data_IF_673620434943
#
_entry.id   IF_673620434943
#
_cell.length_a   1.000
_cell.length_b   1.000
_cell.length_c   1.000
_cell.angle_alpha   90.00
_cell.angle_beta   90.00
_cell.angle_gamma   90.00
#
_symmetry.space_group_name_H-M   'P 1'
#
loop_
_entity.id
_entity.type
_entity.pdbx_description
1 polymer ?
#
# COMPACT_ATOMS: atom_id res chain seq x y z
N UNK A 1 -34.75 -25.46 -25.29
CA UNK A 1 -34.11 -24.20 -25.50
C UNK A 1 -33.41 -23.08 -24.69
N UNK A 2 -34.26 -22.45 -23.69
CA UNK A 2 -34.57 -21.61 -22.43
C UNK A 2 -32.87 -21.75 -21.71
N UNK A 3 -32.97 -23.30 -21.28
CA UNK A 3 -31.86 -23.69 -20.25
C UNK A 3 -30.07 -23.39 -21.20
N UNK A 4 -30.31 -23.89 -22.27
CA UNK A 4 -28.78 -23.06 -23.11
C UNK A 4 -28.97 -22.14 -23.27
N UNK A 5 -29.68 -21.18 -23.26
CA UNK A 5 -29.46 -19.63 -23.30
C UNK A 5 -29.03 -19.28 -21.93
N UNK A 6 -29.95 -19.61 -21.10
CA UNK A 6 -29.50 -19.13 -19.92
C UNK A 6 -28.28 -19.42 -18.98
N UNK A 7 -27.61 -20.77 -19.89
CA UNK A 7 -26.17 -21.31 -20.01
C UNK A 7 -25.02 -20.07 -20.25
N UNK A 8 -25.73 -19.57 -21.31
CA UNK A 8 -24.46 -18.94 -22.42
C UNK A 8 -24.23 -17.63 -21.39
N UNK A 9 -25.85 -16.72 -21.31
CA UNK A 9 -25.66 -15.65 -20.70
C UNK A 9 -24.81 -15.70 -19.76
N UNK A 10 -24.76 -16.68 -18.28
CA UNK A 10 -24.10 -16.98 -17.13
C UNK A 10 -22.77 -17.20 -17.81
N UNK A 11 -22.73 -18.44 -18.70
CA UNK A 11 -20.82 -17.96 -18.95
C UNK A 11 -20.20 -16.48 -19.41
N UNK A 12 -21.18 -15.41 -20.55
CA UNK A 12 -20.62 -14.19 -20.88
C UNK A 12 -20.53 -13.37 -19.37
N UNK A 13 -21.34 -13.33 -18.60
CA UNK A 13 -21.39 -12.73 -17.52
C UNK A 13 -20.34 -13.00 -16.34
N UNK A 14 -19.64 -14.44 -16.18
CA UNK A 14 -19.05 -15.02 -15.44
C UNK A 14 -17.37 -14.45 -16.19
N UNK A 15 -17.61 -14.70 -17.52
CA UNK A 15 -15.91 -14.34 -18.22
C UNK A 15 -15.87 -12.96 -18.41
N UNK A 16 -16.98 -11.89 -18.49
CA UNK A 16 -17.13 -10.11 -18.01
C UNK A 16 -16.35 -10.11 -17.21
N UNK A 17 -17.35 -10.37 -15.71
CA UNK A 17 -16.44 -10.13 -14.20
C UNK A 17 -15.06 -10.46 -13.87
N UNK A 18 -14.65 -11.92 -14.60
CA UNK A 18 -12.88 -12.39 -14.32
C UNK A 18 -12.40 -10.89 -15.38
N UNK A 19 -12.50 -10.82 -16.85
CA UNK A 19 -11.65 -10.15 -17.41
C UNK A 19 -12.04 -8.46 -16.57
N UNK A 20 -13.08 -8.35 -16.19
CA UNK A 20 -12.81 -6.28 -15.67
C UNK A 20 -12.07 -6.87 -14.33
N UNK A 21 -12.61 -8.15 -13.43
CA UNK A 21 -11.62 -7.80 -12.24
C UNK A 21 -9.99 -7.36 -12.58
N UNK A 22 -9.40 -8.63 -13.39
CA UNK A 22 -8.32 -8.34 -13.79
C UNK A 22 -7.96 -7.28 -14.60
N UNK A 23 -8.62 -6.25 -15.01
CA UNK A 23 -8.40 -5.03 -15.74
C UNK A 23 -8.20 -3.80 -14.43
N UNK A 24 -9.01 -3.95 -13.34
CA UNK A 24 -9.28 -2.78 -12.27
C UNK A 24 -7.96 -3.53 -11.34
N UNK A 25 -7.52 -4.86 -11.27
CA UNK A 25 -6.45 -4.94 -10.85
C UNK A 25 -5.22 -4.57 -11.31
N UNK A 26 -4.43 -4.42 -12.20
CA UNK A 26 -3.52 -4.36 -12.77
C UNK A 26 -4.10 -2.97 -12.89
N UNK A 27 -5.12 -2.52 -13.66
CA UNK A 27 -4.92 -0.79 -12.68
C UNK A 27 -4.30 -0.39 -11.83
N UNK A 28 -4.69 -1.05 -10.83
CA UNK A 28 -4.10 -0.56 -9.30
C UNK A 28 -2.60 -0.58 -9.14
N UNK A 29 -2.40 -1.86 -9.48
CA UNK A 29 -1.05 -2.06 -9.36
C UNK A 29 -0.30 -1.21 -9.80
N UNK A 30 -0.58 -0.65 -11.13
CA UNK A 30 0.55 0.17 -12.11
C UNK A 30 0.38 1.64 -11.62
N UNK A 31 -1.02 2.37 -10.68
CA UNK A 31 -0.85 3.20 -10.22
C UNK A 31 0.51 3.55 -8.59
N UNK A 32 -0.11 2.02 -7.94
CA UNK A 32 0.84 2.21 -6.94
C UNK A 32 2.58 1.88 -7.17
N UNK A 33 2.63 1.65 -8.60
CA UNK A 33 4.24 1.64 -9.09
C UNK A 33 4.64 2.72 -9.87
N UNK A 34 3.96 3.47 -10.47
CA UNK A 34 3.76 4.97 -11.07
C UNK A 34 4.23 5.76 -9.54
N UNK A 35 3.57 5.71 -8.40
CA UNK A 35 3.65 6.49 -7.76
C UNK A 35 4.93 5.96 -6.31
N UNK A 36 5.15 5.13 -6.35
CA UNK A 36 6.56 4.39 -5.99
C UNK A 36 7.58 4.88 -6.20
N UNK A 37 7.63 5.23 -8.03
CA UNK A 37 8.75 5.97 -9.11
C UNK A 37 8.98 7.32 -8.52
N UNK A 38 7.29 8.32 -8.42
CA UNK A 38 7.86 9.46 -7.98
C UNK A 38 8.16 9.55 -6.77
N UNK A 39 8.13 9.07 -5.96
CA UNK A 39 8.12 8.95 -4.51
C UNK A 39 9.62 8.00 -4.04
N UNK A 40 10.11 7.68 -5.01
CA UNK A 40 11.42 7.06 -5.42
C UNK A 40 12.83 8.25 -4.18
N UNK A 41 12.42 9.31 -4.93
CA UNK A 41 13.20 10.11 -4.43
C UNK A 41 13.52 10.38 -2.86
N UNK A 42 12.60 9.95 -1.78
CA UNK A 42 12.93 10.46 -0.40
C UNK A 42 12.98 8.86 -0.13
N UNK A 43 14.57 8.70 0.37
CA UNK A 43 14.83 7.77 0.90
C UNK A 43 14.14 7.35 2.12
N UNK A 44 13.68 6.00 2.34
CA UNK A 44 13.27 5.08 3.88
C UNK A 44 13.33 4.28 4.51
N UNK A 45 13.55 3.99 5.61
CA UNK A 45 14.48 3.24 6.63
C UNK A 45 13.59 3.06 7.48
N UNK A 46 13.93 1.69 8.00
CA UNK A 46 13.22 1.45 9.46
C UNK A 46 14.50 2.01 10.64
N UNK A 47 15.89 2.48 10.39
CA UNK A 47 16.73 2.73 10.79
C UNK A 47 16.40 3.99 12.21
N UNK A 48 17.32 4.68 12.63
CA UNK A 48 17.12 5.41 13.91
C UNK A 48 17.88 6.57 13.77
N UNK A 49 19.07 6.57 12.10
CA UNK A 49 19.79 7.46 11.84
C UNK A 49 19.70 8.28 10.02
N UNK A 50 19.97 9.15 10.41
CA UNK A 50 19.60 10.07 9.31
C UNK A 50 21.13 9.19 8.15
N UNK A 51 20.77 8.94 7.12
CA UNK A 51 21.82 8.33 6.37
C UNK A 51 22.41 9.17 4.80
N UNK A 52 24.13 8.96 4.79
CA UNK A 52 24.38 9.32 3.48
C UNK A 52 24.47 10.78 3.42
N UNK A 53 24.62 11.50 4.78
CA UNK A 53 24.76 12.92 4.58
C UNK A 53 25.24 13.83 6.08
N UNK A 54 26.23 14.45 6.05
CA UNK A 54 26.90 15.56 6.95
C UNK A 54 26.06 16.53 7.16
N UNK A 55 25.23 16.86 6.34
CA UNK A 55 24.20 18.18 6.63
C UNK A 55 23.32 18.06 7.71
N UNK A 56 23.03 18.97 8.40
CA UNK A 56 22.54 19.71 9.69
C UNK A 56 20.80 19.28 9.24
N UNK A 57 20.25 18.81 10.34
CA UNK A 57 18.71 18.61 10.36
C UNK A 57 18.03 20.47 10.98
N UNK A 58 17.79 20.60 10.10
CA UNK A 58 16.57 21.41 10.08
C UNK A 58 15.74 21.93 10.83
N UNK A 59 14.96 20.23 10.68
CA UNK A 59 13.72 20.22 11.70
C UNK A 59 12.79 18.86 11.35
N UNK A 60 12.39 18.51 12.30
CA UNK A 60 12.14 16.95 12.17
C UNK A 60 10.12 17.09 12.00
N UNK A 61 9.52 16.07 11.58
CA UNK A 61 8.05 15.61 11.58
C UNK A 61 7.51 14.38 11.53
N UNK A 62 6.37 14.32 12.08
CA UNK A 62 5.92 13.09 12.07
C UNK A 62 5.14 13.03 10.73
N UNK A 63 5.68 11.69 10.15
CA UNK A 63 5.02 11.33 8.88
C UNK A 63 3.99 10.46 9.27
N UNK A 64 2.45 9.93 8.50
CA UNK A 64 1.72 8.76 8.63
C UNK A 64 1.10 8.29 7.30
N UNK A 65 1.02 7.66 7.31
CA UNK A 65 -0.30 6.91 6.54
C UNK A 65 -0.96 5.91 6.94
N UNK A 66 -2.45 5.85 6.28
CA UNK A 66 -2.99 4.53 6.67
C UNK A 66 -3.85 3.98 5.84
N UNK A 67 -4.36 2.92 5.45
CA UNK A 67 -5.37 2.22 4.83
C UNK A 67 -5.76 1.38 4.83
N UNK A 68 -7.06 1.56 4.96
CA UNK A 68 -8.22 0.58 5.39
C UNK A 68 -8.63 -0.88 4.73
N UNK A 69 -8.33 -1.73 4.77
CA UNK A 69 -9.05 -2.99 4.02
C UNK A 69 -10.24 -3.74 4.87
N UNK A 70 -11.22 -4.43 3.48
CA UNK A 70 -12.55 -5.33 4.33
C UNK A 70 -11.66 -6.48 4.11
N UNK A 71 -11.38 -7.02 4.88
CA UNK A 71 -11.18 -7.99 4.72
C UNK A 71 -12.28 -9.43 4.81
N UNK A 72 -13.64 -9.18 4.82
CA UNK A 72 -14.55 -10.17 4.68
C UNK A 72 -15.88 -10.36 3.54
N UNK A 73 -15.18 -9.22 2.55
CA UNK A 73 -15.51 -9.50 0.95
C UNK A 73 -14.65 -10.03 0.50
N UNK A 74 -12.94 -10.26 0.76
CA UNK A 74 -11.81 -11.31 0.39
C UNK A 74 -12.18 -12.37 0.68
N UNK A 75 -12.82 -12.42 1.96
CA UNK A 75 -12.88 -13.61 2.76
C UNK A 75 -13.94 -14.43 1.84
N UNK A 76 -15.14 -13.67 1.47
CA UNK A 76 -16.18 -14.54 0.65
C UNK A 76 -16.14 -14.74 -0.95
N UNK A 77 -14.70 -13.86 -1.11
CA UNK A 77 -14.81 -14.42 -2.71
C UNK A 77 -13.41 -15.66 -2.86
N UNK A 78 -12.79 -15.83 -1.45
CA UNK A 78 -11.84 -16.81 -1.58
C UNK A 78 -12.84 -17.84 -1.01
N UNK A 79 -13.29 -17.84 -0.22
CA UNK A 79 -14.61 -19.24 0.22
C UNK A 79 -15.22 -19.64 -1.27
N UNK A 80 -15.35 -18.75 -2.19
CA UNK A 80 -16.49 -19.61 -3.48
C UNK A 80 -15.38 -19.60 -4.25
N UNK A 81 -14.44 -19.05 -4.26
CA UNK A 81 -13.10 -19.33 -5.40
C UNK A 81 -12.35 -20.96 -4.70
N UNK A 82 -12.38 -20.74 -3.28
CA UNK A 82 -11.89 -22.33 -2.63
C UNK A 82 -12.98 -23.62 -3.30
N UNK A 83 -13.96 -23.62 -2.96
CA UNK A 83 -14.90 -24.45 -3.24
C UNK A 83 -14.58 -24.65 -4.25
N UNK A 84 -14.56 -23.84 -5.52
CA UNK A 84 -14.66 -24.07 -7.17
C UNK A 84 -13.03 -24.98 -7.21
N UNK A 85 -11.67 -24.33 -6.76
CA UNK A 85 -10.58 -25.06 -7.23
C UNK A 85 -9.44 -25.31 -6.67
N UNK A 86 -9.81 -25.22 -5.21
CA UNK A 86 -9.32 -25.79 -3.91
C UNK A 86 -7.85 -25.43 -4.41
N UNK A 87 -7.42 -24.46 -3.12
CA UNK A 87 -6.00 -24.21 -3.30
C UNK A 87 -5.64 -23.23 -2.15
N UNK A 88 -4.57 -23.00 -1.82
CA UNK A 88 -3.59 -22.46 -1.04
C UNK A 88 -3.96 -20.66 -0.66
N UNK A 89 -4.15 -20.49 0.56
CA UNK A 89 -4.63 -18.69 0.38
C UNK A 89 -2.99 -18.30 0.24
N UNK A 90 -2.72 -17.79 -0.61
CA UNK A 90 -1.52 -17.27 -1.16
C UNK A 90 -2.08 -15.38 -1.31
N UNK A 91 -3.52 -15.65 -1.60
CA UNK A 91 -4.17 -14.00 -1.62
C UNK A 91 -4.22 -13.26 -0.45
N UNK A 92 -4.37 -13.68 0.35
CA UNK A 92 -4.53 -12.70 1.81
C UNK A 92 -2.92 -12.06 1.73
N UNK A 93 -1.66 -12.77 1.59
CA UNK A 93 -0.53 -11.50 1.70
C UNK A 93 -0.36 -11.00 0.61
N UNK A 94 -0.83 -11.06 -0.67
CA UNK A 94 -0.74 -10.23 -0.97
C UNK A 94 -1.42 -9.01 -1.03
N UNK A 95 -2.83 -8.96 -0.39
CA UNK A 95 -3.47 -8.02 -0.30
C UNK A 95 -3.39 -7.10 1.08
N UNK A 96 -2.58 -7.81 2.24
CA UNK A 96 -1.28 -7.16 3.08
C UNK A 96 -0.81 -6.49 2.86
N UNK A 97 0.19 -7.01 1.50
CA UNK A 97 1.20 -6.52 1.13
C UNK A 97 0.72 -4.96 0.43
N UNK A 98 -0.18 -5.60 -0.77
CA UNK A 98 -0.54 -4.32 -1.19
C UNK A 98 -0.70 -2.63 -0.31
N UNK A 99 -1.62 -3.35 0.78
CA UNK A 99 -1.72 -2.20 1.91
C UNK A 99 -1.18 -1.86 2.51
N UNK A 100 0.31 -2.47 2.85
CA UNK A 100 1.17 -1.99 3.54
C UNK A 100 2.16 -1.13 2.72
N UNK A 101 2.49 -1.17 1.56
CA UNK A 101 2.64 -0.41 0.05
C UNK A 101 1.93 0.39 0.09
N UNK A 102 0.89 0.74 -0.23
CA UNK A 102 -0.02 1.95 0.01
C UNK A 102 0.07 2.74 1.45
N UNK A 103 0.11 2.15 2.17
CA UNK A 103 0.10 3.21 3.34
C UNK A 103 1.62 3.72 3.75
N UNK A 104 2.77 3.21 3.12
CA UNK A 104 3.82 3.83 2.79
C UNK A 104 4.08 4.86 1.77
N UNK A 105 3.50 5.02 0.86
CA UNK A 105 3.12 6.03 -0.06
C UNK A 105 1.86 7.15 0.73
N UNK A 106 0.99 6.84 1.01
CA UNK A 106 0.49 7.80 1.97
C UNK A 106 1.11 8.56 2.61
N UNK A 107 1.86 8.16 3.92
CA UNK A 107 2.99 8.50 4.33
C UNK A 107 4.08 9.69 3.53
N UNK A 108 4.81 9.49 2.38
CA UNK A 108 5.71 9.87 1.90
C UNK A 108 4.96 11.09 1.39
N UNK A 109 3.17 10.79 0.75
CA UNK A 109 2.53 11.75 0.20
C UNK A 109 2.12 12.99 1.75
N UNK A 110 2.55 12.53 2.67
CA UNK A 110 1.91 13.33 3.80
C UNK A 110 3.40 14.78 3.90
N UNK A 111 4.25 14.25 3.62
CA UNK A 111 5.85 14.85 3.93
C UNK A 111 6.27 15.05 2.36
N UNK A 112 5.99 15.94 1.10
CA UNK A 112 6.67 15.78 0.09
C UNK A 112 7.86 16.39 -0.22
N UNK A 113 8.21 17.18 0.80
CA UNK A 113 9.39 17.79 0.84
C UNK A 113 10.36 17.34 1.66
N UNK A 114 10.40 16.45 2.44
CA UNK A 114 11.12 15.91 2.89
C UNK A 114 12.64 15.24 2.37
N UNK A 115 13.85 15.03 2.94
CA UNK A 115 15.13 14.70 2.53
C UNK A 115 14.94 13.27 2.82
N UNK A 116 14.91 13.10 4.19
CA UNK A 116 14.46 11.55 4.08
C UNK A 116 13.52 11.48 5.28
N UNK A 117 13.07 9.56 5.20
CA UNK A 117 12.29 9.29 6.46
C UNK A 117 12.95 8.42 7.00
N UNK A 118 12.71 8.21 8.08
CA UNK A 118 13.58 7.60 9.45
C UNK A 118 12.98 6.63 10.49
N UNK A 119 12.89 5.94 10.92
CA UNK A 119 12.00 5.34 12.16
C UNK A 119 11.14 4.59 11.45
N UNK A 120 10.77 4.46 9.83
CA UNK A 120 9.83 3.75 9.69
C UNK A 120 9.04 1.91 10.39
N UNK A 121 8.05 2.73 10.74
CA UNK A 121 7.47 1.60 11.53
C UNK A 121 6.09 1.18 10.46
N UNK A 122 5.65 0.07 10.50
CA UNK A 122 4.33 -0.80 9.93
C UNK A 122 3.78 -1.48 10.85
N UNK A 123 2.49 -0.68 11.20
CA UNK A 123 0.96 -1.53 12.28
C UNK A 123 0.26 -1.84 11.72
N UNK A 124 -0.28 -2.95 11.78
CA UNK A 124 -1.81 -3.69 11.85
C UNK A 124 -2.72 -3.77 12.74
N UNK A 125 -3.69 -3.19 12.52
CA UNK A 125 -4.91 -3.50 13.81
C UNK A 125 -5.94 -3.86 12.98
N UNK A 126 -6.76 -4.96 13.85
CA UNK A 126 -8.03 -5.20 13.62
C UNK A 126 -9.01 -4.30 13.96
N UNK A 127 -9.76 -3.64 13.13
CA UNK A 127 -10.86 -2.10 13.54
C UNK A 127 -12.00 -3.40 13.85
N UNK A 128 -12.47 -4.07 13.49
CA UNK A 128 -13.75 -5.18 13.68
C UNK A 128 -13.54 -6.45 13.05
N UNK A 129 -13.84 -7.38 14.66
CA UNK A 129 -13.19 -9.06 14.71
C UNK A 129 -13.89 -9.55 14.00
N UNK A 130 -15.60 -8.95 13.46
CA UNK A 130 -15.99 -9.35 12.29
C UNK A 130 -17.05 -10.48 13.01
N UNK A 131 -18.81 -10.17 13.77
CA UNK A 131 -19.00 -10.87 13.84
C UNK A 131 -20.06 -11.33 12.64
N UNK A 132 -20.57 -12.83 13.19
CA UNK A 132 -22.07 -13.46 12.03
C UNK A 132 -22.50 -12.09 10.87
N UNK A 133 -22.44 -10.97 11.50
CA UNK A 133 -23.01 -9.94 10.52
C UNK A 133 -22.45 -8.76 10.16
N UNK A 134 -21.18 -8.91 10.61
CA UNK A 134 -20.50 -7.48 10.67
C UNK A 134 -19.06 -7.85 10.00
N UNK A 135 -18.74 -6.48 9.22
CA UNK A 135 -17.59 -6.31 7.79
C UNK A 135 -16.22 -6.63 8.67
N UNK A 136 -15.31 -7.39 8.79
CA UNK A 136 -14.20 -7.49 9.47
C UNK A 136 -13.48 -6.86 8.31
N UNK A 137 -12.46 -5.27 8.82
CA UNK A 137 -11.80 -4.84 8.35
C UNK A 137 -10.12 -4.80 9.29
N UNK A 138 -9.35 -4.11 8.50
CA UNK A 138 -7.86 -4.17 9.01
C UNK A 138 -7.21 -2.98 8.45
N UNK A 139 -7.05 -2.45 9.32
CA UNK A 139 -6.01 -1.27 9.19
C UNK A 139 -4.48 -1.47 8.87
N UNK A 140 -3.75 -0.85 8.01
CA UNK A 140 -2.26 -0.68 7.34
C UNK A 140 -2.01 0.42 8.13
N UNK A 141 -1.01 1.04 9.14
CA UNK A 141 -0.64 2.40 9.90
C UNK A 141 0.78 1.98 9.22
N UNK A 142 1.24 2.92 8.52
CA UNK A 142 2.79 3.23 8.16
C UNK A 142 3.16 4.64 9.13
N UNK A 143 3.94 4.90 9.81
CA UNK A 143 4.82 6.49 10.39
C UNK A 143 6.35 6.05 10.72
N UNK A 144 6.66 7.51 10.48
CA UNK A 144 8.14 7.59 10.94
C UNK A 144 8.25 9.19 11.01
N UNK A 145 9.30 9.19 10.83
CA UNK A 145 10.18 10.57 11.15
C UNK A 145 10.60 11.60 9.92
N UNK A 146 9.92 12.02 9.31
CA UNK A 146 10.21 12.85 8.20
C UNK A 146 11.57 14.17 8.82
N UNK A 147 12.68 14.14 7.99
CA UNK A 147 13.93 14.83 8.19
C UNK A 147 13.76 16.02 7.25
N UNK A 148 14.39 17.25 6.75
CA UNK A 148 14.13 18.11 6.40
C UNK A 148 15.64 18.81 7.20
N UNK A 149 16.53 18.83 5.93
CA UNK A 149 17.82 18.92 5.80
C UNK A 149 17.76 20.58 5.82
N UNK A 150 18.72 20.94 6.09
CA UNK A 150 19.56 22.89 5.22
C UNK A 150 20.11 22.18 4.23
N UNK A 151 19.78 23.09 3.21
CA UNK A 151 20.69 22.64 1.63
C UNK A 151 21.79 22.76 2.24
N UNK A 152 22.89 22.16 1.01
CA UNK A 152 24.38 22.47 1.55
C UNK A 152 24.72 23.46 0.96
N UNK A 153 25.22 24.34 2.13
CA UNK A 153 26.20 25.37 1.75
C UNK A 153 27.18 25.25 0.95
N UNK A 154 27.32 25.80 0.38
CA UNK A 154 28.55 26.14 -1.18
C UNK A 154 29.66 26.70 0.29
N UNK A 155 30.35 25.52 0.43
CA UNK A 155 31.55 26.06 1.63
C UNK A 155 32.27 26.58 0.32
N UNK A 156 32.62 28.21 0.06
CA UNK A 156 33.41 28.50 -0.62
C UNK A 156 34.76 28.45 0.39
N UNK A 157 35.69 27.31 -0.21
CA UNK A 157 36.83 27.76 0.62
C UNK A 157 37.33 28.77 0.25
N UNK A 158 37.79 29.90 0.85
CA UNK A 158 38.37 30.91 0.76
C UNK A 158 39.84 30.55 0.97
N UNK A 159 40.38 30.11 0.44
CA UNK A 159 41.99 29.81 0.60
C UNK A 159 42.48 31.50 0.41
N UNK A 160 42.77 32.36 1.47
CA UNK A 160 43.85 33.32 1.65
C UNK A 160 44.95 32.40 2.25
#
# INVERSE_FOLDING_TARGET
>A
MDALIQLIFFLILLTLGYVFGKIAEKKHYRSIMEREEQWAQIPTTSGRRVLGTDREVKGVKLATGSVVISVDYFKRILAGLRNIFGGNVQSYETLVDRARREAVLRMKESCPKADQIINLRLETSSISKGNKNQIGSVEVLAYGTAVYLYSASTATHSSS
#
